data_IF_319482114992
#
_entry.id   IF_319482114992
#
_cell.length_a   1.000
_cell.length_b   1.000
_cell.length_c   1.000
_cell.angle_alpha   90.00
_cell.angle_beta   90.00
_cell.angle_gamma   90.00
#
_symmetry.space_group_name_H-M   'P 1'
#
loop_
_entity.id
_entity.type
_entity.pdbx_description
1 polymer ?
#
# COMPACT_ATOMS: atom_id res chain seq x y z
N UNK A 1 -8.83 5.35 9.37
CA UNK A 1 -8.17 4.89 10.27
C UNK A 1 -7.29 5.45 10.59
N UNK A 2 -5.97 5.71 11.61
CA UNK A 2 -4.73 6.59 11.71
C UNK A 2 -3.71 5.80 11.23
N UNK A 3 -2.55 6.25 11.27
CA UNK A 3 -1.26 5.50 11.09
C UNK A 3 -0.77 4.66 12.12
N UNK A 4 -1.25 4.54 12.90
CA UNK A 4 -1.19 3.99 14.94
C UNK A 4 -2.35 3.09 14.55
N UNK A 5 -3.83 3.01 13.96
CA UNK A 5 -4.55 2.14 13.93
C UNK A 5 -3.75 0.84 13.33
N UNK A 6 -3.63 1.60 11.85
CA UNK A 6 -2.88 0.78 11.09
C UNK A 6 -1.50 -0.29 11.71
N UNK A 7 -0.67 0.47 12.28
CA UNK A 7 0.71 -0.54 12.89
C UNK A 7 -0.07 -1.14 13.85
N UNK A 8 -1.18 -1.00 14.75
CA UNK A 8 -1.67 -2.16 15.52
C UNK A 8 -2.38 -3.16 15.33
N UNK A 9 -2.75 -3.23 13.64
CA UNK A 9 -4.00 -4.20 13.60
C UNK A 9 -3.07 -5.22 12.48
N UNK A 10 -1.92 -4.85 11.81
CA UNK A 10 -0.91 -5.59 11.16
C UNK A 10 0.25 -5.77 12.62
N UNK A 11 0.01 -5.67 13.49
CA UNK A 11 1.24 -5.61 14.52
C UNK A 11 3.01 -5.70 14.01
N UNK A 12 2.86 -4.42 13.05
CA UNK A 12 3.65 -4.65 12.24
C UNK A 12 4.30 -3.02 12.19
N UNK A 13 6.00 -3.31 12.13
CA UNK A 13 6.57 -1.95 12.09
C UNK A 13 6.17 -0.87 10.70
N UNK A 14 6.49 0.35 10.35
CA UNK A 14 6.53 1.25 9.64
C UNK A 14 7.53 0.43 8.27
N UNK A 15 8.28 0.11 8.23
CA UNK A 15 9.10 -0.87 7.53
C UNK A 15 8.94 -1.88 7.06
N UNK A 16 7.79 -2.59 8.11
CA UNK A 16 6.98 -4.07 7.18
C UNK A 16 5.63 -3.41 6.65
N UNK A 17 5.01 -2.53 7.06
CA UNK A 17 4.19 -1.98 6.27
C UNK A 17 4.46 -1.41 4.86
N UNK A 18 5.68 -0.89 4.92
CA UNK A 18 5.95 -0.18 3.66
C UNK A 18 6.08 -1.43 2.31
N UNK A 19 7.08 -2.87 2.90
CA UNK A 19 7.37 -3.78 2.24
C UNK A 19 5.53 -4.42 1.55
N UNK A 20 4.57 -4.66 2.84
CA UNK A 20 3.85 -4.85 2.29
C UNK A 20 2.47 -4.21 1.27
N UNK A 21 2.87 -3.66 1.65
CA UNK A 21 1.80 -2.32 0.02
C UNK A 21 2.56 -1.76 -0.88
N UNK A 22 3.93 -2.43 -0.37
CA UNK A 22 5.08 -2.23 -1.78
C UNK A 22 5.36 -0.76 -2.15
N UNK A 23 5.38 -0.25 -1.11
CA UNK A 23 5.61 1.61 -1.12
C UNK A 23 7.10 1.90 -0.44
N UNK A 24 7.52 2.84 -0.47
CA UNK A 24 8.34 3.49 0.79
C UNK A 24 8.24 3.95 1.92
N UNK A 25 9.42 3.82 2.62
CA UNK A 25 8.89 4.21 4.10
C UNK A 25 8.54 5.42 4.37
N UNK A 26 9.17 6.13 3.71
CA UNK A 26 8.92 7.79 3.20
C UNK A 26 7.67 7.66 2.86
N UNK A 27 7.09 7.43 1.95
CA UNK A 27 5.63 7.67 1.80
C UNK A 27 4.46 7.53 2.90
N UNK A 28 4.83 6.39 4.20
CA UNK A 28 4.31 6.41 4.92
C UNK A 28 4.66 7.18 6.16
N UNK A 29 5.58 7.57 5.78
CA UNK A 29 6.40 9.00 7.03
C UNK A 29 5.44 9.57 6.79
N UNK A 30 4.98 10.42 5.15
CA UNK A 30 4.07 11.41 5.05
C UNK A 30 2.91 11.43 5.26
N UNK A 31 1.93 9.95 5.65
CA UNK A 31 1.21 9.92 6.02
C UNK A 31 0.12 10.46 7.23
N UNK A 32 -1.15 11.25 7.58
CA UNK A 32 -1.14 12.09 7.76
C UNK A 32 -1.45 11.33 9.34
N UNK A 33 -1.42 11.76 10.38
CA UNK A 33 -1.15 11.19 11.54
C UNK A 33 -2.90 10.79 11.76
N UNK A 34 -3.60 12.27 11.74
CA UNK A 34 -5.24 12.11 11.96
C UNK A 34 -5.94 10.93 10.92
N UNK A 35 -5.43 11.27 9.73
CA UNK A 35 -6.26 10.17 8.31
C UNK A 35 -5.48 9.66 7.69
N UNK A 36 -5.04 8.29 7.42
CA UNK A 36 -4.43 7.79 6.28
C UNK A 36 -5.48 7.73 5.01
N UNK A 37 -4.78 7.77 3.70
CA UNK A 37 -6.31 7.88 2.72
C UNK A 37 -6.97 6.53 2.64
N UNK A 38 -7.96 7.01 2.18
CA UNK A 38 -8.77 5.99 2.24
C UNK A 38 -8.63 4.76 1.32
N UNK A 39 -8.13 5.14 0.03
CA UNK A 39 -7.12 3.73 -0.56
C UNK A 39 -6.05 2.96 0.09
N UNK A 40 -5.65 3.64 0.96
CA UNK A 40 -4.70 2.85 1.82
C UNK A 40 -5.52 1.72 2.98
N UNK A 41 -6.34 2.39 3.43
CA UNK A 41 -7.13 2.06 4.69
C UNK A 41 -7.89 0.61 4.14
N UNK A 42 -8.26 0.64 3.21
CA UNK A 42 -9.37 -0.42 2.34
C UNK A 42 -7.89 -1.92 2.10
N UNK A 43 -6.43 -1.15 1.50
CA UNK A 43 -5.54 -2.24 1.34
C UNK A 43 -5.14 -3.05 2.71
N UNK A 44 -5.10 -2.00 3.73
CA UNK A 44 -4.28 -2.43 4.91
C UNK A 44 -5.39 -3.61 5.77
N UNK A 45 -7.14 -3.31 5.60
CA UNK A 45 -8.13 -3.68 5.87
C UNK A 45 -8.35 -5.10 5.30
N UNK A 46 -7.81 -5.33 3.58
CA UNK A 46 -7.49 -6.23 3.44
C UNK A 46 -5.98 -7.56 3.77
N UNK A 47 -5.35 -6.99 4.04
CA UNK A 47 -4.33 -7.51 4.34
C UNK A 47 -4.38 -8.21 5.99
N UNK A 48 -4.96 -7.51 6.16
CA UNK A 48 -5.47 -7.97 7.73
C UNK A 48 -6.93 -8.81 7.93
N UNK A 49 -7.63 -8.96 7.10
CA UNK A 49 -8.25 -10.39 6.67
C UNK A 49 -7.55 -11.52 5.82
N UNK A 50 -6.27 -11.15 5.89
CA UNK A 50 -5.48 -12.31 5.13
C UNK A 50 -6.07 -12.41 3.63
N UNK A 51 -6.32 -11.37 2.99
CA UNK A 51 -6.47 -11.24 1.84
C UNK A 51 -5.73 -11.10 0.77
N UNK A 52 -4.63 -10.91 0.25
CA UNK A 52 -4.12 -10.14 -1.14
C UNK A 52 -4.38 -8.93 -1.29
N UNK A 53 -4.16 -8.07 -1.56
CA UNK A 53 -4.88 -6.30 -1.64
C UNK A 53 -4.74 -6.49 -3.18
N UNK A 54 -6.03 -6.19 -3.82
CA UNK A 54 -5.98 -6.01 -5.21
C UNK A 54 -4.98 -5.16 -6.12
N UNK A 55 -3.49 -6.06 -6.60
CA UNK A 55 -2.70 -5.47 -7.23
C UNK A 55 -3.53 -5.09 -8.02
N UNK A 56 -2.88 -3.81 -8.62
CA UNK A 56 -3.06 -3.14 -10.06
C UNK A 56 -2.64 -3.81 -11.10
N UNK A 57 -3.60 -4.94 -11.64
CA UNK A 57 -2.67 -4.89 -13.14
C UNK A 57 -2.43 -4.21 -13.96
N UNK A 58 -1.84 -2.89 -13.62
CA UNK A 58 -1.36 -2.34 -15.03
C UNK A 58 -1.14 -3.77 -16.18
N UNK A 59 -1.92 -3.38 -17.13
CA UNK A 59 -1.35 -4.50 -18.22
C UNK A 59 -0.27 -3.41 -18.95
N UNK A 60 0.81 -3.79 -19.08
CA UNK A 60 1.89 -3.10 -19.32
C UNK A 60 1.84 -3.62 -20.77
N UNK A 61 0.92 -2.33 -21.21
CA UNK A 61 1.18 -2.43 -22.84
C UNK A 61 2.58 -1.72 -23.17
N UNK A 62 3.11 -3.01 -23.33
CA UNK A 62 4.75 -3.32 -23.86
C UNK A 62 4.69 -2.54 -25.46
N UNK A 63 4.67 -1.44 -25.58
CA UNK A 63 4.67 -0.51 -27.07
C UNK A 63 5.72 -0.92 -27.50
N UNK A 64 5.43 -2.15 -28.46
CA UNK A 64 6.92 -2.96 -29.24
C UNK A 64 6.93 -1.51 -29.70
N UNK A 65 8.26 -0.51 -29.90
CA UNK A 65 9.43 -0.62 -30.75
C UNK A 65 8.79 -0.66 -32.02
N UNK A 66 8.14 0.09 -32.81
CA UNK A 66 8.15 -0.11 -34.30
C UNK A 66 8.54 1.43 -35.05
N UNK A 67 10.09 0.74 -35.22
CA UNK A 67 10.86 2.28 -35.70
C UNK A 67 11.02 1.48 -38.02
N UNK A 68 10.43 2.48 -38.15
CA UNK A 68 11.03 2.69 -39.49
C UNK A 68 10.08 3.72 -40.03
#
# INVERSE_FOLDING_TARGET
MTKSEALNLLKCSVTQLAVKLGISHNAISQWDEEKIPLAREYQIKDLASGREPLKRSVAITQEKSCRT
#
